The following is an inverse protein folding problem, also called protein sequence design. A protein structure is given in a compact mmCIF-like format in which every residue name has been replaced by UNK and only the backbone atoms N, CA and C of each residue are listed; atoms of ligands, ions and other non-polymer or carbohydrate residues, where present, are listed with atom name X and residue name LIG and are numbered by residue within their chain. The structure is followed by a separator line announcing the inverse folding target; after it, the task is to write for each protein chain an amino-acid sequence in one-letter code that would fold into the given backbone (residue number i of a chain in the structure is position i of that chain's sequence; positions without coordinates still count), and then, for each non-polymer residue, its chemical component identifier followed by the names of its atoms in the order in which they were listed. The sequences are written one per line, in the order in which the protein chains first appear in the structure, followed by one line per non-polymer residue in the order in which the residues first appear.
data_IF_047228591383
#
_entry.id   IF_047228591383
#
_cell.length_a   1.000
_cell.length_b   1.000
_cell.length_c   1.000
_cell.angle_alpha   90.00
_cell.angle_beta   90.00
_cell.angle_gamma   90.00
#
_symmetry.space_group_name_H-M   'P 1'
#
loop_
_entity.id
_entity.type
_entity.pdbx_description
1 polymer ?
#
# COMPACT_ATOMS: atom_id res chain seq x y z
N UNK A 1 -17.98 -18.63 -13.06
CA UNK A 1 -18.68 -18.05 -12.71
C UNK A 1 -18.60 -16.34 -13.22
N UNK A 2 -20.08 -15.68 -13.27
CA UNK A 2 -19.89 -14.56 -12.96
C UNK A 2 -19.29 -13.31 -12.08
N UNK A 3 -19.19 -12.03 -11.80
CA UNK A 3 -18.94 -11.96 -11.17
C UNK A 3 -19.88 -11.61 -9.87
N UNK A 4 -21.08 -11.54 -10.46
CA UNK A 4 -21.86 -11.39 -9.49
C UNK A 4 -22.45 -12.59 -8.55
N UNK A 5 -22.50 -14.01 -9.29
CA UNK A 5 -22.46 -15.20 -8.46
C UNK A 5 -21.33 -15.31 -7.90
N UNK A 6 -20.34 -14.95 -8.11
CA UNK A 6 -19.20 -14.91 -7.45
C UNK A 6 -19.61 -14.02 -5.84
N UNK A 7 -19.61 -12.77 -5.79
CA UNK A 7 -20.18 -12.10 -5.06
C UNK A 7 -20.93 -12.51 -3.94
N UNK A 8 -22.23 -12.98 -4.60
CA UNK A 8 -22.90 -13.83 -3.63
C UNK A 8 -22.55 -14.97 -2.74
N UNK A 9 -21.72 -15.92 -3.82
CA UNK A 9 -20.90 -16.86 -2.74
C UNK A 9 -20.08 -16.49 -1.62
N UNK A 10 -19.79 -15.65 -2.20
CA UNK A 10 -18.23 -15.11 -1.17
C UNK A 10 -19.22 -14.20 0.61
N UNK A 11 -20.54 -13.81 -0.36
CA UNK A 11 -21.06 -13.48 0.72
C UNK A 11 -21.88 -14.38 2.12
N UNK A 12 -22.41 -15.50 1.20
CA UNK A 12 -23.09 -16.50 1.74
C UNK A 12 -21.61 -17.62 2.57
N UNK A 13 -20.48 -17.60 1.81
CA UNK A 13 -19.43 -18.28 2.85
C UNK A 13 -19.03 -17.18 3.90
N UNK A 14 -18.95 -15.54 4.22
CA UNK A 14 -18.92 -15.26 5.28
C UNK A 14 -19.74 -15.91 6.06
N UNK A 15 -20.69 -15.38 6.02
CA UNK A 15 -22.61 -15.65 6.84
C UNK A 15 -22.18 -17.39 7.16
N UNK A 16 -21.89 -18.11 6.62
CA UNK A 16 -21.58 -19.57 7.04
C UNK A 16 -20.68 -19.86 7.85
N UNK A 17 -19.59 -19.14 7.47
CA UNK A 17 -18.30 -19.32 8.95
C UNK A 17 -18.58 -18.51 10.21
N UNK A 18 -19.60 -17.11 9.84
CA UNK A 18 -20.17 -16.81 11.26
C UNK A 18 -21.09 -17.61 12.13
N UNK A 19 -21.68 -18.82 11.59
CA UNK A 19 -22.69 -19.48 12.35
C UNK A 19 -22.27 -20.89 12.74
N UNK A 20 -21.13 -21.38 11.55
CA UNK A 20 -20.55 -22.62 11.71
C UNK A 20 -19.06 -22.63 12.66
N UNK A 21 -19.13 -22.60 13.95
CA UNK A 21 -17.91 -22.98 14.47
C UNK A 21 -16.83 -24.52 13.72
N UNK A 22 -16.74 -24.28 12.64
CA UNK A 22 -15.42 -25.17 11.77
C UNK A 22 -14.36 -24.64 11.35
N UNK A 23 -13.79 -25.06 11.48
CA UNK A 23 -12.22 -25.06 10.33
C UNK A 23 -12.55 -24.93 9.07
N UNK A 24 -12.24 -24.17 8.71
CA UNK A 24 -12.10 -24.05 7.15
C UNK A 24 -11.09 -23.62 6.16
N UNK A 25 -10.12 -24.08 5.22
CA UNK A 25 -9.05 -23.70 4.60
C UNK A 25 -9.76 -23.41 3.14
N UNK A 26 -9.19 -22.80 2.71
CA UNK A 26 -9.86 -21.33 1.59
C UNK A 26 -8.40 -21.27 0.61
N UNK A 27 -8.26 -22.25 -0.59
CA UNK A 27 -6.78 -21.82 -0.95
C UNK A 27 -7.39 -21.00 -2.19
N UNK A 28 -6.75 -19.99 -2.67
CA UNK A 28 -7.48 -18.67 -3.45
C UNK A 28 -6.02 -17.68 -3.83
N UNK A 29 -5.95 -17.85 -5.05
CA UNK A 29 -5.07 -16.63 -5.69
C UNK A 29 -5.61 -15.19 -5.68
N UNK A 30 -6.93 -15.08 -5.21
CA UNK A 30 -7.51 -13.66 -4.66
C UNK A 30 -7.48 -13.58 -3.81
N UNK A 31 -6.59 -11.75 -3.22
CA UNK A 31 -6.47 -11.33 -2.31
C UNK A 31 -7.31 -10.34 -1.49
N UNK A 32 -8.34 -10.22 -2.05
CA UNK A 32 -9.81 -9.52 -1.28
C UNK A 32 -10.91 -10.98 -1.34
N UNK A 33 -10.20 -11.89 -1.57
CA UNK A 33 -11.73 -13.12 -1.27
C UNK A 33 -10.89 -13.66 0.28
N UNK A 34 -9.60 -13.72 -0.07
CA UNK A 34 -8.90 -13.94 1.37
C UNK A 34 -8.79 -13.07 2.34
N UNK A 35 -8.93 -12.00 2.24
CA UNK A 35 -9.53 -10.68 3.38
C UNK A 35 -10.29 -10.74 4.05
N UNK A 36 -11.42 -10.74 3.03
CA UNK A 36 -12.76 -11.06 3.54
C UNK A 36 -13.17 -12.44 4.20
N UNK A 37 -12.81 -13.42 3.95
CA UNK A 37 -13.26 -14.49 4.22
C UNK A 37 -12.36 -15.63 5.43
N UNK A 38 -11.01 -14.88 5.46
CA UNK A 38 -10.22 -15.49 6.00
C UNK A 38 -9.96 -14.99 7.57
N UNK A 39 -9.95 -15.73 8.83
CA UNK A 39 -8.94 -15.29 9.96
C UNK A 39 -7.60 -15.33 9.75
N UNK A 40 -7.16 -16.45 9.14
CA UNK A 40 -5.63 -16.42 9.11
C UNK A 40 -5.43 -16.65 7.63
N UNK A 41 -3.80 -15.71 7.01
CA UNK A 41 -3.33 -16.05 5.67
C UNK A 41 -2.04 -16.20 5.90
N UNK A 42 -1.88 -17.50 4.62
CA UNK A 42 -0.46 -18.13 4.77
C UNK A 42 0.13 -17.65 3.18
N UNK A 43 0.94 -16.68 2.99
CA UNK A 43 1.23 -16.85 1.61
C UNK A 43 2.38 -17.84 1.69
N UNK A 44 1.90 -18.63 -0.22
CA UNK A 44 2.76 -19.53 -0.16
C UNK A 44 3.03 -19.23 -1.82
N UNK A 45 4.65 -19.66 -1.88
CA UNK A 45 5.05 -19.59 -3.13
C UNK A 45 6.70 -20.34 -3.59
N UNK A 46 6.17 -21.02 -4.78
CA UNK A 46 7.27 -21.88 -4.71
C UNK A 46 7.35 -22.70 -3.91
N UNK A 47 6.36 -23.69 -3.65
CA UNK A 47 6.35 -24.57 -2.76
C UNK A 47 6.33 -24.43 -1.00
N UNK A 48 6.35 -23.24 -0.88
CA UNK A 48 7.49 -22.89 0.51
C UNK A 48 6.45 -21.65 1.59
N UNK A 49 6.02 -21.68 2.48
CA UNK A 49 5.37 -20.64 3.45
C UNK A 49 6.33 -19.49 3.52
N UNK A 50 5.89 -18.57 3.09
CA UNK A 50 7.06 -17.00 3.32
C UNK A 50 6.34 -16.26 4.19
N UNK A 51 5.04 -16.10 4.83
CA UNK A 51 4.37 -15.75 5.81
C UNK A 51 2.99 -15.89 6.25
N UNK A 52 2.84 -16.25 7.55
CA UNK A 52 1.26 -16.50 8.00
C UNK A 52 1.29 -15.24 9.20
N UNK A 53 0.12 -14.70 9.36
CA UNK A 53 -0.69 -14.26 9.84
C UNK A 53 -2.18 -13.53 9.75
N UNK A 54 -3.00 -12.96 10.53
CA UNK A 54 -3.97 -12.03 9.98
C UNK A 54 -3.82 -11.57 8.26
N UNK A 55 -5.00 -11.34 7.29
CA UNK A 55 -4.82 -10.89 6.31
C UNK A 55 -4.49 -9.31 6.44
N UNK A 56 -4.79 -8.52 7.86
CA UNK A 56 -4.51 -6.87 7.45
C UNK A 56 -3.09 -7.46 7.87
N UNK A 57 -2.00 -8.05 8.75
CA UNK A 57 -1.02 -8.47 9.21
C UNK A 57 0.13 -8.69 7.64
N UNK A 58 -0.48 -9.43 6.71
CA UNK A 58 0.28 -9.92 5.63
C UNK A 58 -0.04 -8.87 4.57
N UNK A 59 -1.13 -8.31 4.51
CA UNK A 59 -0.79 -7.57 3.71
C UNK A 59 -0.46 -5.93 3.77
N UNK A 60 -0.62 -5.49 5.09
CA UNK A 60 0.15 -4.24 5.82
C UNK A 60 1.94 -4.32 6.19
N UNK A 61 1.48 -5.03 6.47
CA UNK A 61 3.12 -5.53 7.26
C UNK A 61 3.92 -6.69 6.04
N UNK A 62 4.29 -6.73 5.46
CA UNK A 62 4.64 -7.83 4.57
C UNK A 62 6.34 -7.86 4.76
N UNK A 63 6.59 -9.14 5.54
CA UNK A 63 8.58 -9.39 5.97
C UNK A 63 9.39 -8.98 4.94
N UNK A 64 8.88 -9.15 3.74
CA UNK A 64 10.36 -9.05 2.68
C UNK A 64 9.64 -8.29 1.39
N UNK A 65 10.19 -7.65 1.00
CA UNK A 65 10.15 -6.89 -0.75
C UNK A 65 9.24 -8.28 -1.76
N UNK A 66 9.95 -9.26 -1.42
CA UNK A 66 9.05 -10.66 -2.28
C UNK A 66 7.34 -10.82 -2.12
N UNK A 67 7.29 -10.94 -0.85
CA UNK A 67 5.69 -10.69 0.04
C UNK A 67 5.33 -9.79 -0.60
N UNK A 68 5.79 -8.44 -0.45
CA UNK A 68 5.03 -6.91 -0.69
C UNK A 68 4.28 -7.22 -2.41
N UNK A 69 5.54 -7.45 -3.23
CA UNK A 69 5.14 -7.86 -4.56
C UNK A 69 3.31 -9.07 -4.84
N UNK A 70 4.08 -10.01 -4.14
CA UNK A 70 2.81 -10.99 -4.23
C UNK A 70 1.60 -10.43 -4.12
N UNK A 71 1.23 -9.74 -2.33
CA UNK A 71 0.65 -9.45 -2.29
C UNK A 71 0.06 -7.63 -2.77
N UNK A 72 0.70 -7.61 -3.87
CA UNK A 72 0.04 -6.41 -4.34
C UNK A 72 0.55 -4.84 -4.65
N UNK A 73 1.49 -4.80 -3.28
CA UNK A 73 1.86 -3.51 -3.06
C UNK A 73 2.43 -2.82 -4.19
N UNK A 74 2.06 -1.55 -4.65
CA UNK A 74 2.94 -1.43 -6.07
C UNK A 74 3.89 -0.14 -5.29
N UNK A 75 3.69 0.36 -4.15
CA UNK A 75 5.08 1.97 -4.11
C UNK A 75 5.91 1.02 -3.09
N UNK A 76 6.49 -0.01 -3.54
CA UNK A 76 7.49 -0.58 -2.60
C UNK A 76 9.07 0.01 -3.72
N UNK A 77 9.58 0.67 -2.51
CA UNK A 77 11.12 1.61 -3.00
C UNK A 77 12.47 1.52 -1.97
N UNK A 78 12.99 1.68 -2.47
CA UNK A 78 14.58 1.67 -1.78
C UNK A 78 15.26 3.02 -0.88
N UNK A 79 15.29 2.82 -0.03
CA UNK A 79 15.55 3.60 1.32
C UNK A 79 17.05 3.59 2.09
N UNK A 80 17.60 4.13 2.40
CA UNK A 80 18.63 4.38 3.85
C UNK A 80 18.28 4.75 4.91
N UNK A 81 18.29 4.34 5.83
CA UNK A 81 18.38 4.73 7.64
C UNK A 81 19.40 5.61 7.99
N UNK A 82 18.72 7.10 8.03
CA UNK A 82 19.38 8.01 8.41
C UNK A 82 19.25 8.43 9.86
N UNK A 83 20.43 9.27 10.70
CA UNK A 83 20.16 10.11 11.96
C UNK A 83 19.71 10.99 11.36
N UNK A 84 19.15 11.37 12.12
CA UNK A 84 18.40 12.96 11.98
C UNK A 84 17.60 13.44 13.38
N UNK A 85 17.68 14.44 13.91
CA UNK A 85 17.00 14.81 14.93
C UNK A 85 16.89 14.19 16.33
N UNK A 86 18.19 13.16 16.30
CA UNK A 86 18.43 12.58 17.96
C UNK A 86 17.36 11.07 17.66
N UNK A 87 17.16 11.05 16.53
CA UNK A 87 15.97 9.72 16.07
C UNK A 87 16.51 8.93 14.80
N UNK A 88 16.37 7.71 14.72
CA UNK A 88 16.33 6.98 13.31
C UNK A 88 15.42 7.11 12.26
N UNK A 89 15.50 7.90 10.83
CA UNK A 89 15.22 7.76 9.96
C UNK A 89 14.92 7.58 8.99
N UNK A 90 13.97 7.03 7.60
CA UNK A 90 14.15 7.02 6.38
C UNK A 90 14.21 8.10 5.67
N UNK A 91 15.83 7.77 4.77
CA UNK A 91 16.47 8.57 3.49
C UNK A 91 15.37 7.71 2.23
N UNK A 92 15.00 8.64 1.54
CA UNK A 92 14.68 8.85 0.87
C UNK A 92 14.81 9.92 -0.31
N UNK A 93 15.06 10.15 -1.69
CA UNK A 93 15.12 11.02 -2.49
C UNK A 93 14.87 12.54 -1.85
N UNK A 94 16.23 12.73 -0.91
CA UNK A 94 16.91 13.73 -0.62
C UNK A 94 15.88 14.01 0.82
N UNK A 95 14.82 13.46 1.37
CA UNK A 95 14.32 13.74 2.62
C UNK A 95 14.81 12.51 3.25
N UNK A 96 14.17 13.00 4.79
CA UNK A 96 14.35 12.17 6.07
C UNK A 96 12.93 12.27 6.34
N UNK A 97 12.66 10.70 6.18
CA UNK A 97 11.08 10.49 6.52
C UNK A 97 10.91 10.09 7.58
N UNK A 98 9.61 10.38 8.56
CA UNK A 98 9.39 9.89 10.03
C UNK A 98 8.77 8.68 9.47
N UNK A 99 8.60 7.38 9.77
CA UNK A 99 8.13 5.81 9.37
C UNK A 99 7.39 5.54 10.73
N UNK A 100 6.07 4.47 10.53
CA UNK A 100 5.64 4.31 11.66
C UNK A 100 6.49 3.01 12.97
N UNK A 101 7.20 2.47 11.87
CA UNK A 101 8.00 1.40 12.75
C UNK A 101 9.65 1.61 11.42
N UNK A 102 10.52 1.77 11.93
CA UNK A 102 11.99 1.42 11.57
C UNK A 102 12.92 0.80 12.58
N UNK A 103 13.62 -0.34 12.24
CA UNK A 103 14.32 -1.10 12.74
C UNK A 103 15.38 -1.39 11.78
N UNK A 104 17.27 -1.06 12.32
CA UNK A 104 18.36 -1.20 11.89
C UNK A 104 19.28 0.00 12.24
N UNK A 105 20.50 0.05 11.41
CA UNK A 105 21.21 0.79 11.66
C UNK A 105 21.64 2.17 10.90
N UNK A 106 22.08 3.46 11.14
CA UNK A 106 22.24 4.33 10.39
C UNK A 106 23.08 3.77 8.95
N UNK A 107 22.64 4.09 8.20
CA UNK A 107 23.56 3.79 6.82
C UNK A 107 23.14 2.22 5.92
N UNK A 108 21.94 1.66 6.60
CA UNK A 108 21.43 0.32 6.41
C UNK A 108 20.27 0.58 5.44
N UNK A 109 20.54 -0.10 4.12
CA UNK A 109 19.50 0.08 2.92
C UNK A 109 18.65 -1.10 3.42
N UNK A 110 17.36 -0.19 3.06
CA UNK A 110 16.18 -0.68 3.54
C UNK A 110 15.17 -0.67 2.50
N UNK A 111 14.21 -1.65 2.31
CA UNK A 111 13.10 -1.92 1.45
C UNK A 111 11.82 -1.38 2.02
N UNK A 112 11.03 -0.31 1.86
CA UNK A 112 9.73 0.28 2.15
C UNK A 112 8.57 0.27 1.77
N UNK A 113 8.20 0.43 2.09
CA UNK A 113 6.10 0.46 1.29
C UNK A 113 5.54 2.12 1.55
N UNK A 114 4.76 2.58 0.68
CA UNK A 114 3.55 3.53 1.15
C UNK A 114 2.66 2.82 0.40
N UNK A 115 1.81 2.78 2.04
CA UNK A 115 0.33 2.31 1.47
C UNK A 115 -0.49 3.52 0.69
N UNK A 116 -0.93 3.14 -0.59
CA UNK A 116 -1.82 4.25 -1.21
C UNK A 116 -2.75 5.30 -0.73
N UNK A 117 -3.54 4.61 0.32
CA UNK A 117 -4.60 5.11 1.27
C UNK A 117 -3.62 6.44 2.02
N UNK A 118 -2.52 6.01 2.56
CA UNK A 118 -1.51 6.76 3.53
C UNK A 118 -1.11 8.20 2.31
N UNK A 119 -1.32 8.28 1.05
CA UNK A 119 -1.03 9.43 0.31
C UNK A 119 -1.96 10.07 0.39
N UNK A 120 -1.66 11.67 0.56
CA UNK A 120 -2.37 12.98 0.66
C UNK A 120 -1.57 13.78 -0.52
N UNK A 121 -2.46 14.27 -1.37
CA UNK A 121 -1.95 15.00 -2.00
C UNK A 121 -2.38 16.95 -1.96
N UNK A 122 -1.12 17.52 -1.76
CA UNK A 122 -1.61 18.98 -1.17
C UNK A 122 -1.00 19.95 -2.85
N UNK A 123 -1.61 20.64 -3.20
CA UNK A 123 -1.10 22.12 -3.90
C UNK A 123 -0.04 22.53 -3.53
N UNK A 124 0.76 22.74 -4.57
CA UNK A 124 2.30 23.68 -3.56
C UNK A 124 1.55 24.74 -3.11
N UNK A 125 0.91 25.35 -3.26
CA UNK A 125 0.77 27.11 -2.71
C UNK A 125 -0.19 26.68 -1.61
N UNK A 126 -0.60 25.15 -1.26
CA UNK A 126 -1.06 25.30 0.05
C UNK A 126 -0.24 23.56 0.81
N UNK A 127 0.71 23.38 0.95
CA UNK A 127 1.33 22.39 1.49
C UNK A 127 0.78 21.84 2.75
N UNK A 128 0.87 21.09 3.13
CA UNK A 128 0.41 19.96 4.75
C UNK A 128 0.86 21.16 5.68
N UNK A 129 0.12 21.07 6.58
CA UNK A 129 0.56 21.82 7.88
C UNK A 129 0.29 20.87 8.87
N UNK A 130 0.00 19.70 8.72
CA UNK A 130 0.07 18.28 9.66
C UNK A 130 1.37 17.65 10.70
N UNK A 131 1.74 17.91 12.04
CA UNK A 131 2.70 17.50 11.99
C UNK A 131 3.17 16.15 11.81
N UNK A 132 2.31 15.21 11.65
CA UNK A 132 2.60 13.62 11.52
C UNK A 132 3.11 13.64 9.54
N UNK A 133 3.04 14.61 8.86
CA UNK A 133 3.01 14.39 7.52
C UNK A 133 4.67 14.24 6.86
N UNK A 134 4.90 13.51 6.16
CA UNK A 134 6.46 13.62 5.40
C UNK A 134 5.74 14.35 3.81
N UNK A 135 6.13 15.79 4.03
CA UNK A 135 5.67 16.87 2.61
C UNK A 135 7.16 15.87 1.96
N UNK A 136 6.63 15.65 0.46
CA UNK A 136 7.15 15.66 -0.60
C UNK A 136 7.09 16.29 -1.57
N UNK A 137 7.36 16.82 -2.43
CA UNK A 137 7.31 17.52 -3.97
C UNK A 137 7.54 16.81 -4.75
N UNK A 138 6.43 16.73 -6.15
CA UNK A 138 6.69 15.55 -7.58
C UNK A 138 5.70 16.41 -7.99
N UNK A 139 6.14 15.89 -9.28
CA UNK A 139 5.13 16.06 -10.61
C UNK A 139 4.54 15.01 -10.90
N UNK A 140 3.81 15.21 -10.99
CA UNK A 140 2.48 14.18 -11.57
C UNK A 140 2.97 14.09 -13.04
N UNK A 141 2.77 12.50 -13.40
CA UNK A 141 3.22 12.09 -14.43
C UNK A 141 2.14 11.64 -15.30
N UNK A 142 1.54 10.62 -14.39
CA UNK A 142 0.13 9.97 -15.79
C UNK A 142 -1.53 10.36 -14.40
N UNK A 143 -2.22 10.41 -15.35
CA UNK A 143 -3.23 9.91 -14.64
C UNK A 143 -4.50 9.40 -15.38
N UNK A 144 -4.62 8.49 -14.86
CA UNK A 144 -5.77 7.61 -15.66
C UNK A 144 -7.17 7.16 -14.73
N UNK A 145 -7.98 7.80 -15.12
CA UNK A 145 -9.66 7.70 -15.15
C UNK A 145 -9.62 6.60 -14.84
N UNK A 146 -9.91 5.41 -13.90
CA UNK A 146 -11.00 4.44 -13.71
C UNK A 146 -12.39 4.23 -13.07
N UNK A 147 -13.12 4.98 -13.59
CA UNK A 147 -14.41 5.59 -13.12
C UNK A 147 -14.53 6.12 -12.15
N UNK A 148 -15.21 5.50 -10.60
CA UNK A 148 -15.03 6.78 -9.86
C UNK A 148 -13.88 6.75 -9.57
N UNK A 149 -13.04 6.47 -9.55
CA UNK A 149 -11.26 7.20 -9.16
C UNK A 149 -10.35 7.50 -10.20
N UNK A 150 -9.88 8.15 -10.10
CA UNK A 150 -8.77 8.70 -10.56
C UNK A 150 -7.03 8.21 -10.19
N UNK A 151 -6.47 7.40 -10.86
CA UNK A 151 -5.05 6.69 -10.19
C UNK A 151 -4.10 7.81 -10.94
N UNK A 152 -3.27 8.21 -10.34
CA UNK A 152 -2.25 8.57 -10.14
C UNK A 152 -0.98 8.44 -9.96
N UNK A 153 0.22 9.02 -10.83
CA UNK A 153 1.42 8.60 -10.88
C UNK A 153 2.18 10.03 -10.51
N UNK A 154 3.10 9.55 -9.44
CA UNK A 154 3.44 11.47 -8.81
C UNK A 154 4.76 11.59 -8.91
N UNK A 155 5.60 11.68 -9.66
CA UNK A 155 6.96 11.51 -9.93
C UNK A 155 7.91 12.03 -8.41
N UNK A 156 8.44 11.58 -7.79
CA UNK A 156 8.95 12.83 -6.59
C UNK A 156 9.72 13.79 -7.10
N UNK A 157 10.27 14.66 -6.27
CA UNK A 157 11.25 15.83 -7.06
C UNK A 157 13.12 15.29 -6.45
N UNK A 158 13.63 14.84 -7.07
CA UNK A 158 15.24 14.04 -6.84
C UNK A 158 15.00 12.68 -7.01
N UNK A 159 13.34 12.15 -7.05
CA UNK A 159 13.32 10.92 -7.63
C UNK A 159 13.37 10.29 -9.28
N UNK A 160 13.65 8.79 -9.47
CA UNK A 160 12.72 8.22 -10.91
C UNK A 160 11.90 7.65 -11.56
N UNK A 161 10.80 7.13 -9.69
CA UNK A 161 10.37 6.13 -9.75
C UNK A 161 8.68 6.68 -9.26
N UNK A 162 7.60 6.73 -9.54
CA UNK A 162 6.18 7.29 -9.19
C UNK A 162 5.96 6.57 -7.96
N UNK A 163 5.15 7.07 -7.58
CA UNK A 163 4.64 6.88 -6.31
C UNK A 163 2.97 6.48 -7.37
N UNK A 164 2.34 5.68 -6.93
CA UNK A 164 0.99 5.47 -7.52
C UNK A 164 -0.04 5.41 -6.41
N UNK A 165 -0.86 6.36 -6.34
CA UNK A 165 -1.69 6.73 -5.62
C UNK A 165 -3.33 6.73 -6.52
N UNK A 166 -4.91 6.86 -5.72
CA UNK A 166 -6.08 6.83 -5.99
C UNK A 166 -6.27 7.96 -5.27
N UNK A 167 -7.49 8.83 -6.42
CA UNK A 167 -8.13 9.96 -5.68
C UNK A 167 -9.77 9.92 -6.22
N UNK A 168 -10.62 9.93 -5.64
CA UNK A 168 -11.79 10.17 -6.35
C UNK A 168 -11.59 11.14 -7.50
N UNK A 169 -12.36 10.71 -8.23
CA UNK A 169 -12.13 11.51 -9.67
C UNK A 169 -12.82 12.88 -9.83
N UNK A 170 -14.33 13.01 -8.88
CA UNK A 170 -14.28 14.30 -8.63
C UNK A 170 -13.62 15.45 -7.62
N UNK A 171 -12.88 14.68 -7.09
CA UNK A 171 -11.67 15.23 -6.44
C UNK A 171 -10.02 15.68 -7.54
N UNK A 172 -10.06 14.62 -8.28
CA UNK A 172 -8.74 14.84 -9.46
C UNK A 172 -9.52 16.15 -10.01
N UNK A 173 -10.51 16.22 -10.74
CA UNK A 173 -11.86 17.58 -11.57
C UNK A 173 -11.22 18.50 -10.91
N UNK A 174 -11.88 18.81 -9.42
CA UNK A 174 -12.10 19.93 -8.70
C UNK A 174 -10.52 20.31 -8.50
N UNK A 175 -9.66 19.55 -8.49
CA UNK A 175 -8.30 20.38 -8.21
C UNK A 175 -7.75 20.17 -9.51
N UNK A 176 -7.79 20.39 -10.58
CA UNK A 176 -7.20 19.95 -11.94
C UNK A 176 -6.30 19.32 -11.62
N UNK A 177 -6.05 18.25 -11.48
CA UNK A 177 -5.18 17.63 -11.45
C UNK A 177 -4.77 16.90 -13.01
N UNK A 178 -3.41 17.23 -13.13
CA UNK A 178 -3.16 16.10 -14.35
C UNK A 178 -1.87 16.52 -14.75
N UNK A 179 -1.10 15.88 -15.85
CA UNK A 179 -0.20 15.98 -15.89
C UNK A 179 0.89 17.06 -16.38
N UNK A 180 1.96 17.16 -15.65
CA UNK A 180 2.98 18.38 -15.77
C UNK A 180 3.04 19.28 -14.15
#
# INVERSE_FOLDING_TARGET
VDQVTRRKLQQELARLRAHLNIPMLLVTHDLDEARMLADRMVILHRGRTLQAGTPDEVMTRPQSASIARLVGLQNLFGGTLVQDGGGLKLGWVGHALDVARIEGQPGERVSWVIPPEGVLLHRRERPSRGEAENPVAGTVQDCLRLGPFTQIRLVPDGGSEPVAFSVPTHVAERNDIAPG
#
